data_IF_883239701064
#
_entry.id   IF_883239701064
#
_cell.length_a   1.000
_cell.length_b   1.000
_cell.length_c   1.000
_cell.angle_alpha   90.00
_cell.angle_beta   90.00
_cell.angle_gamma   90.00
#
_symmetry.space_group_name_H-M   'P 1'
#
loop_
_entity.id
_entity.type
_entity.pdbx_description
1 polymer ?
#
# COMPACT_ATOMS: atom_id res chain seq x y z
N UNK A 1 -19.02 -47.58 -23.40
CA UNK A 1 -18.95 -47.53 -21.96
C UNK A 1 -17.68 -47.09 -21.74
N UNK A 2 -16.42 -47.15 -21.35
CA UNK A 2 -15.28 -46.85 -21.06
C UNK A 2 -15.03 -45.38 -21.53
N UNK A 3 -15.35 -44.48 -22.64
CA UNK A 3 -15.78 -43.17 -23.16
C UNK A 3 -16.60 -42.33 -22.27
N UNK A 4 -17.85 -43.25 -22.38
CA UNK A 4 -18.54 -42.16 -21.54
C UNK A 4 -18.33 -41.73 -20.23
N UNK A 5 -17.35 -42.98 -19.42
CA UNK A 5 -17.03 -42.41 -17.67
C UNK A 5 -15.69 -41.48 -18.12
N UNK A 6 -15.37 -41.35 -18.93
CA UNK A 6 -14.10 -40.82 -19.35
C UNK A 6 -14.88 -39.18 -19.16
N UNK A 7 -15.97 -39.04 -20.13
CA UNK A 7 -16.47 -37.43 -20.29
C UNK A 7 -17.36 -37.22 -19.47
N UNK A 8 -17.74 -37.95 -18.43
CA UNK A 8 -18.34 -37.86 -17.19
C UNK A 8 -17.20 -37.57 -16.06
N UNK A 9 -16.26 -37.68 -16.06
CA UNK A 9 -15.14 -37.36 -14.67
C UNK A 9 -15.01 -36.35 -15.42
N UNK A 10 -14.16 -35.87 -16.36
CA UNK A 10 -14.11 -34.57 -16.82
C UNK A 10 -15.10 -33.41 -16.59
N UNK A 11 -16.52 -33.50 -16.26
CA UNK A 11 -17.55 -32.91 -16.72
C UNK A 11 -17.65 -32.56 -14.44
N UNK A 12 -17.41 -33.30 -13.65
CA UNK A 12 -17.27 -33.34 -12.49
C UNK A 12 -16.18 -32.29 -12.08
N UNK A 13 -14.95 -32.34 -12.69
CA UNK A 13 -14.14 -31.41 -12.00
C UNK A 13 -14.30 -29.61 -12.48
N UNK A 14 -14.98 -29.26 -13.23
CA UNK A 14 -15.55 -28.13 -13.65
C UNK A 14 -16.21 -27.45 -13.02
N UNK A 15 -16.64 -27.74 -12.09
CA UNK A 15 -17.79 -26.68 -10.54
C UNK A 15 -16.76 -26.85 -9.48
N UNK A 16 -16.09 -26.13 -9.17
CA UNK A 16 -15.75 -25.68 -8.36
C UNK A 16 -16.43 -24.36 -8.27
N UNK A 17 -17.33 -24.21 -7.34
CA UNK A 17 -18.50 -23.01 -7.26
C UNK A 17 -17.61 -21.88 -6.34
N UNK A 18 -16.86 -21.09 -6.89
CA UNK A 18 -16.68 -19.86 -6.02
C UNK A 18 -17.25 -19.35 -4.54
N UNK A 19 -17.52 -20.18 -3.97
CA UNK A 19 -18.07 -19.22 -2.47
C UNK A 19 -17.54 -18.17 -1.63
N UNK A 20 -18.17 -17.04 -1.88
CA UNK A 20 -17.36 -16.04 -1.70
C UNK A 20 -17.77 -15.57 -0.13
N UNK A 21 -16.74 -15.70 0.90
CA UNK A 21 -16.93 -15.81 2.06
C UNK A 21 -17.34 -14.24 2.42
N UNK A 22 -18.95 -14.23 3.15
CA UNK A 22 -19.37 -12.59 3.62
C UNK A 22 -19.75 -13.00 4.56
N UNK A 23 -19.84 -12.05 5.71
CA UNK A 23 -20.27 -12.18 6.93
C UNK A 23 -21.54 -10.87 7.17
N UNK A 24 -22.78 -11.23 7.36
CA UNK A 24 -23.27 -10.21 7.86
C UNK A 24 -23.24 -9.00 8.48
N UNK A 25 -23.72 -7.80 8.57
CA UNK A 25 -23.43 -6.86 9.95
C UNK A 25 -23.59 -7.49 11.34
N UNK A 26 -24.35 -7.89 11.21
CA UNK A 26 -24.29 -8.49 12.72
C UNK A 26 -23.32 -9.88 13.29
N UNK A 27 -22.95 -10.89 12.24
CA UNK A 27 -21.69 -11.60 12.87
C UNK A 27 -20.36 -11.08 12.37
N UNK A 28 -20.31 -9.69 11.91
CA UNK A 28 -19.17 -8.70 11.90
C UNK A 28 -18.81 -8.08 13.28
N UNK A 29 -20.34 -7.51 13.59
CA UNK A 29 -20.47 -7.10 15.36
C UNK A 29 -20.04 -8.25 16.07
N UNK A 30 -20.60 -9.29 16.01
CA UNK A 30 -20.59 -10.44 17.16
C UNK A 30 -19.06 -10.57 17.40
N UNK A 31 -18.01 -11.07 15.84
CA UNK A 31 -16.35 -10.53 15.81
C UNK A 31 -15.88 -9.28 16.68
N UNK A 32 -16.47 -8.57 16.50
CA UNK A 32 -15.72 -7.92 17.60
C UNK A 32 -15.39 -6.44 16.27
N UNK A 33 -15.95 -6.29 15.20
CA UNK A 33 -15.67 -5.33 14.28
C UNK A 33 -16.83 -4.48 14.34
N UNK A 34 -16.29 -3.32 13.63
CA UNK A 34 -17.32 -2.17 13.17
C UNK A 34 -17.51 -1.40 12.08
N UNK A 35 -18.43 -2.49 11.17
CA UNK A 35 -18.03 -2.04 9.67
C UNK A 35 -18.48 -0.94 9.43
N UNK A 36 -19.53 -0.50 9.69
CA UNK A 36 -19.30 1.27 9.28
C UNK A 36 -17.93 2.01 8.87
N UNK A 37 -17.00 2.08 10.08
CA UNK A 37 -15.83 2.49 10.08
C UNK A 37 -14.39 1.54 9.58
N UNK A 38 -14.64 0.57 9.66
CA UNK A 38 -13.75 -0.37 9.13
C UNK A 38 -13.98 -0.63 7.87
N UNK A 39 -11.81 0.13 7.09
CA UNK A 39 -11.94 0.23 6.12
C UNK A 39 -10.90 -1.36 5.64
N UNK A 40 -10.88 -1.48 4.54
CA UNK A 40 -10.33 -2.93 3.95
C UNK A 40 -8.45 -2.71 3.94
N UNK A 41 -8.10 -1.27 3.82
CA UNK A 41 -6.85 -1.27 4.43
C UNK A 41 -6.08 -1.20 5.73
N UNK A 42 -7.15 -1.05 6.31
CA UNK A 42 -7.19 -1.39 7.94
C UNK A 42 -6.62 -3.18 8.21
N UNK A 43 -7.25 -4.22 7.50
CA UNK A 43 -6.82 -5.35 7.26
C UNK A 43 -5.48 -6.06 6.84
N UNK A 44 -4.86 -4.91 5.79
CA UNK A 44 -3.62 -5.48 4.95
C UNK A 44 -2.61 -5.64 6.20
N UNK A 45 -2.16 -4.48 7.10
CA UNK A 45 -1.27 -4.87 8.15
C UNK A 45 -1.24 -5.98 8.96
N UNK A 46 -2.30 -6.70 9.58
CA UNK A 46 -2.73 -8.06 10.44
C UNK A 46 -1.91 -8.85 10.59
N UNK A 47 -1.15 -9.58 9.36
CA UNK A 47 -0.23 -10.27 9.77
C UNK A 47 1.25 -9.91 9.56
N UNK A 48 1.63 -8.67 9.91
CA UNK A 48 2.90 -8.10 10.69
C UNK A 48 2.67 -8.06 12.12
N UNK A 49 1.51 -7.48 12.48
CA UNK A 49 1.58 -7.49 14.23
C UNK A 49 1.09 -9.78 14.09
N UNK A 50 0.91 -10.39 13.71
CA UNK A 50 0.60 -11.71 14.24
C UNK A 50 -0.64 -12.06 14.36
N UNK A 51 -1.30 -10.84 13.66
CA UNK A 51 -3.13 -11.14 13.97
C UNK A 51 -3.74 -11.60 12.33
N UNK A 52 -2.80 -12.73 12.06
CA UNK A 52 -3.30 -13.07 10.51
C UNK A 52 -4.80 -14.12 10.59
N UNK A 53 -5.11 -14.51 11.86
CA UNK A 53 -6.45 -14.82 12.20
C UNK A 53 -7.76 -14.36 12.44
N UNK A 54 -7.44 -12.95 11.97
CA UNK A 54 -8.31 -11.99 12.44
C UNK A 54 -8.55 -11.56 10.65
N UNK A 55 -7.89 -11.88 9.71
CA UNK A 55 -7.89 -11.66 8.48
C UNK A 55 -8.80 -12.06 7.46
N UNK A 56 -9.11 -12.68 7.54
CA UNK A 56 -10.43 -13.04 6.40
C UNK A 56 -11.97 -12.79 7.29
N UNK A 57 -11.69 -12.15 8.55
CA UNK A 57 -13.18 -11.97 8.97
C UNK A 57 -13.19 -10.50 8.70
N UNK A 58 -11.73 -9.88 9.55
CA UNK A 58 -11.90 -8.53 9.24
C UNK A 58 -12.16 -8.02 7.25
N UNK A 59 -11.80 -8.74 6.25
CA UNK A 59 -12.04 -8.75 4.94
C UNK A 59 -13.45 -9.08 4.53
N UNK A 60 -13.92 -9.95 5.46
CA UNK A 60 -15.79 -10.11 5.41
C UNK A 60 -16.46 -9.20 5.59
N UNK A 61 -15.78 -8.11 6.41
CA UNK A 61 -16.43 -7.14 7.49
C UNK A 61 -16.11 -5.83 6.87
N UNK A 62 -14.88 -5.57 6.14
CA UNK A 62 -14.81 -4.18 5.71
C UNK A 62 -15.17 -3.33 4.69
N UNK A 63 -15.61 -2.08 4.70
CA UNK A 63 -15.79 -1.39 3.15
C UNK A 63 -14.47 -0.84 2.47
N UNK A 64 -14.80 -1.39 1.31
CA UNK A 64 -13.72 -0.62 0.41
C UNK A 64 -13.11 0.64 0.34
N UNK A 65 -12.16 0.23 0.40
CA UNK A 65 -11.06 2.33 0.47
C UNK A 65 -11.81 2.75 -0.94
N UNK A 66 -12.39 3.83 -0.38
CA UNK A 66 -12.27 5.28 -1.64
C UNK A 66 -11.26 5.32 -2.04
N UNK A 67 -10.06 4.45 -2.53
CA UNK A 67 -8.99 4.93 -2.58
C UNK A 67 -9.15 5.54 -4.30
N UNK A 68 -9.17 7.29 -3.93
CA UNK A 68 -9.32 8.03 -5.08
C UNK A 68 -8.51 9.43 -4.77
N UNK A 69 -7.22 8.71 -3.91
CA UNK A 69 -6.05 10.15 -4.11
C UNK A 69 -5.33 9.33 -4.99
N UNK A 70 -5.20 10.82 -6.18
CA UNK A 70 -4.39 10.63 -7.65
C UNK A 70 -2.91 10.08 -7.01
N UNK A 71 -2.56 9.40 -7.91
CA UNK A 71 -0.97 8.75 -7.87
C UNK A 71 -0.89 9.60 -8.91
N UNK A 72 1.07 9.71 -9.38
CA UNK A 72 1.66 10.71 -9.57
C UNK A 72 2.49 9.92 -10.16
N UNK A 73 3.20 10.14 -11.19
CA UNK A 73 4.21 9.37 -12.53
C UNK A 73 5.60 9.75 -11.98
N UNK A 74 6.11 11.05 -11.25
CA UNK A 74 7.39 11.11 -10.46
C UNK A 74 7.05 11.57 -9.38
N UNK A 75 8.20 11.50 -8.42
CA UNK A 75 8.33 12.14 -6.91
C UNK A 75 9.76 12.63 -6.78
N UNK A 76 10.27 13.94 -6.75
CA UNK A 76 11.29 14.01 -5.78
C UNK A 76 11.74 13.62 -4.45
N UNK A 77 12.50 13.09 -3.93
CA UNK A 77 12.98 13.25 -2.55
C UNK A 77 13.91 14.44 -2.73
N UNK A 78 13.83 15.48 -2.11
CA UNK A 78 14.69 16.87 -1.93
C UNK A 78 14.86 16.84 -0.49
N UNK A 79 16.12 16.80 -0.66
CA UNK A 79 17.17 16.84 1.16
C UNK A 79 18.12 18.46 0.29
N UNK A 80 18.83 18.72 1.92
CA UNK A 80 19.89 19.50 1.92
C UNK A 80 21.13 18.90 2.40
N UNK A 81 22.24 18.48 1.89
CA UNK A 81 23.20 17.49 2.53
C UNK A 81 24.07 18.75 3.76
N UNK A 82 23.56 19.87 3.81
CA UNK A 82 24.00 20.84 4.91
C UNK A 82 23.18 20.62 6.09
N UNK A 83 22.08 19.85 6.05
CA UNK A 83 21.21 19.55 7.08
C UNK A 83 20.63 18.45 7.56
N UNK A 84 21.15 17.57 6.50
CA UNK A 84 20.55 16.18 6.49
C UNK A 84 20.59 15.55 7.63
N UNK A 85 22.41 15.52 8.11
CA UNK A 85 22.77 14.66 9.62
C UNK A 85 21.47 14.97 10.55
N UNK A 86 20.49 15.74 10.41
CA UNK A 86 19.41 16.06 11.54
C UNK A 86 18.49 15.42 11.18
N UNK A 87 18.18 14.70 10.40
CA UNK A 87 16.94 13.87 10.14
C UNK A 87 17.44 12.61 9.80
N UNK A 88 17.42 11.51 10.50
CA UNK A 88 18.65 10.15 10.59
C UNK A 88 17.77 9.37 9.93
N UNK A 89 16.65 9.38 10.18
CA UNK A 89 16.10 8.54 8.65
C UNK A 89 15.61 8.81 8.02
N UNK A 90 15.67 10.18 7.40
CA UNK A 90 15.28 10.48 5.81
C UNK A 90 16.42 10.48 5.09
N UNK A 91 18.01 10.58 6.12
CA UNK A 91 19.33 10.34 5.74
C UNK A 91 19.58 8.98 5.37
N UNK A 92 19.10 8.18 6.08
CA UNK A 92 18.71 6.28 5.92
C UNK A 92 18.64 6.15 4.68
N UNK A 93 17.15 6.79 3.82
CA UNK A 93 16.29 6.41 3.02
C UNK A 93 17.50 6.87 1.85
N UNK A 94 18.27 8.04 2.03
CA UNK A 94 18.97 8.23 0.78
C UNK A 94 20.07 7.78 0.72
N UNK A 95 20.82 7.41 1.83
CA UNK A 95 21.84 6.99 1.67
C UNK A 95 22.28 5.58 1.75
N UNK A 96 21.04 4.50 1.99
CA UNK A 96 21.21 3.19 1.71
C UNK A 96 20.11 3.03 0.57
N UNK A 97 20.19 4.15 -0.38
CA UNK A 97 19.06 3.60 -1.68
C UNK A 97 17.89 3.32 -1.90
N UNK A 98 16.93 3.64 -0.77
CA UNK A 98 15.71 3.02 -0.50
C UNK A 98 14.85 3.05 -2.01
N UNK A 99 15.18 4.45 -2.54
CA UNK A 99 14.49 4.82 -3.46
C UNK A 99 14.45 3.54 -4.95
N UNK A 100 15.65 3.09 -4.28
CA UNK A 100 15.69 1.86 -5.92
C UNK A 100 14.38 0.99 -6.33
N UNK A 101 13.85 0.67 -5.28
CA UNK A 101 12.43 -0.60 -5.71
C UNK A 101 11.39 0.61 -7.57
N UNK A 102 11.35 2.17 -6.81
CA UNK A 102 10.77 3.05 -7.74
C UNK A 102 11.41 3.45 -9.46
N UNK A 103 12.82 3.17 -9.37
CA UNK A 103 13.83 2.80 -10.47
C UNK A 103 13.44 4.85 -10.87
N UNK A 104 13.38 5.00 -12.41
CA UNK A 104 13.23 6.13 -12.68
C UNK A 104 12.17 7.37 -12.30
N UNK A 105 11.25 7.20 -11.51
CA UNK A 105 9.87 8.06 -10.94
C UNK A 105 10.69 8.63 -9.77
N UNK A 106 11.15 7.84 -8.81
CA UNK A 106 11.49 8.38 -7.80
C UNK A 106 12.89 8.80 -7.31
N UNK A 107 12.98 10.01 -7.49
CA UNK A 107 14.30 10.65 -7.50
C UNK A 107 15.05 11.72 -6.51
N UNK A 108 16.23 10.88 -5.99
CA UNK A 108 17.01 12.12 -4.82
C UNK A 108 17.41 13.17 -5.61
N UNK A 109 17.05 14.69 -4.45
CA UNK A 109 17.10 15.65 -5.13
C UNK A 109 17.94 16.49 -4.11
N UNK A 110 19.10 17.15 -4.40
CA UNK A 110 19.93 18.09 -3.84
C UNK A 110 19.18 19.62 -3.62
N UNK A 111 18.84 20.00 -2.54
CA UNK A 111 17.97 21.50 -2.75
C UNK A 111 19.04 22.25 -1.52
N UNK A 112 19.32 23.40 -1.31
CA UNK A 112 20.24 23.89 -0.87
C UNK A 112 19.11 24.40 0.33
N UNK A 113 19.08 24.32 1.65
CA UNK A 113 18.53 25.08 2.91
C UNK A 113 17.05 24.38 2.65
N UNK A 114 16.60 23.54 2.62
CA UNK A 114 15.31 22.96 2.33
C UNK A 114 15.25 21.84 3.52
N UNK A 115 14.55 21.57 4.49
CA UNK A 115 13.87 20.50 5.10
C UNK A 115 13.54 19.17 4.35
N UNK A 116 14.32 17.93 4.84
CA UNK A 116 13.75 16.45 3.75
C UNK A 116 12.01 16.62 3.53
N UNK A 117 11.98 16.52 1.96
CA UNK A 117 10.71 17.10 1.67
C UNK A 117 9.90 15.87 0.08
N UNK A 118 9.08 14.95 0.15
CA UNK A 118 8.55 14.60 -0.87
C UNK A 118 8.02 15.77 -1.72
N UNK A 119 8.35 15.20 -3.05
CA UNK A 119 7.75 16.29 -4.30
C UNK A 119 7.12 16.10 -5.03
N UNK A 120 5.92 15.42 -5.08
CA UNK A 120 5.05 14.72 -6.31
C UNK A 120 4.68 15.28 -7.51
N UNK A 121 5.25 15.03 -8.66
CA UNK A 121 5.47 15.49 -9.68
C UNK A 121 4.28 14.92 -10.77
N UNK A 122 3.74 15.76 -12.29
CA UNK A 122 2.76 15.42 -13.26
C UNK A 122 4.06 15.15 -14.70
N UNK A 123 3.50 14.11 -15.22
CA UNK A 123 4.14 13.70 -16.67
C UNK A 123 5.10 14.54 -17.32
N UNK A 124 4.56 16.28 -16.84
CA UNK A 124 5.78 17.29 -17.53
C UNK A 124 6.62 17.82 -16.42
N UNK A 125 6.93 16.65 -15.23
CA UNK A 125 8.42 17.32 -14.36
C UNK A 125 7.41 18.14 -13.29
N UNK A 126 6.28 18.65 -13.25
CA UNK A 126 5.95 20.23 -12.84
C UNK A 126 5.51 19.62 -11.18
N UNK A 127 5.89 20.05 -10.57
CA UNK A 127 5.40 19.89 -9.16
C UNK A 127 4.29 20.46 -8.50
N UNK A 128 3.48 19.81 -8.04
CA UNK A 128 1.86 19.45 -7.97
C UNK A 128 1.55 19.80 -6.18
N UNK A 129 2.40 18.70 -5.86
CA UNK A 129 2.33 18.29 -3.93
C UNK A 129 3.59 18.65 -3.71
N UNK A 130 3.64 18.95 -2.33
CA UNK A 130 5.18 18.50 -1.62
C UNK A 130 4.42 18.41 -0.02
N UNK A 131 5.36 17.20 0.73
CA UNK A 131 5.32 17.01 1.79
C UNK A 131 6.18 17.30 2.70
N UNK A 132 6.09 17.35 4.01
CA UNK A 132 7.38 17.52 5.12
C UNK A 132 7.79 16.13 5.70
N UNK A 133 8.51 15.32 5.50
CA UNK A 133 9.10 13.93 6.25
C UNK A 133 9.99 14.16 6.79
N UNK A 134 10.24 15.25 8.15
CA UNK A 134 11.20 15.08 8.67
C UNK A 134 11.34 14.51 9.87
N UNK A 135 10.11 14.37 10.20
CA UNK A 135 9.42 13.02 11.18
C UNK A 135 8.97 11.55 11.04
N UNK A 136 9.11 11.45 9.46
CA UNK A 136 8.80 10.22 9.54
C UNK A 136 10.33 9.24 9.93
N UNK A 137 9.71 8.07 9.79
CA UNK A 137 10.18 7.01 9.58
C UNK A 137 10.52 6.24 8.04
N UNK A 138 11.44 5.75 7.96
CA UNK A 138 12.01 4.95 6.42
C UNK A 138 10.76 4.12 5.80
N UNK A 139 10.21 3.56 6.88
CA UNK A 139 9.08 2.73 6.58
C UNK A 139 7.77 3.28 5.76
N UNK A 140 7.78 4.67 6.97
CA UNK A 140 6.47 5.69 6.28
C UNK A 140 6.84 6.03 4.97
N UNK A 141 8.13 6.41 4.61
CA UNK A 141 8.69 6.85 3.34
C UNK A 141 8.08 5.95 2.18
N UNK A 142 8.66 4.57 2.35
CA UNK A 142 8.07 3.61 1.32
C UNK A 142 6.98 3.27 1.58
N UNK A 143 5.41 3.58 2.12
CA UNK A 143 4.58 3.42 2.43
C UNK A 143 3.81 3.98 1.38
N UNK A 144 4.58 5.60 1.64
CA UNK A 144 3.97 6.36 0.23
C UNK A 144 4.05 6.39 -0.25
N UNK A 145 5.26 6.08 -0.44
CA UNK A 145 5.99 6.42 -1.89
C UNK A 145 5.37 5.09 -3.13
N UNK A 146 4.99 4.03 -2.56
CA UNK A 146 3.93 2.78 -3.19
C UNK A 146 2.58 3.34 -3.21
N UNK A 147 1.79 3.88 -2.24
CA UNK A 147 0.83 4.23 -2.78
C UNK A 147 0.62 5.66 -3.73
N UNK A 148 1.36 6.45 -3.40
CA UNK A 148 0.87 7.97 -4.66
C UNK A 148 2.08 8.08 -5.96
N UNK A 149 2.56 6.82 -6.16
CA UNK A 149 3.63 6.52 -7.59
C UNK A 149 2.77 5.47 -8.32
N UNK A 150 2.66 6.21 -9.58
CA UNK A 150 2.07 4.78 -10.61
C UNK A 150 3.05 3.85 -10.72
#
# INVERSE_FOLDING_TARGET
>A
MRRLLIGVSLYVLASAEYVKYELTYDECKEAGFVPESLKCSSCRPLPKFNLEFLLSDCLACCTKDEEDHPTYPYADIEVCDCNLARFPQAQAFVQENMAAPWGDSVKVRQVRGITPQIVLKDHSGKRIQTYNIEKWDTDTIKEFLTEFIE
#
